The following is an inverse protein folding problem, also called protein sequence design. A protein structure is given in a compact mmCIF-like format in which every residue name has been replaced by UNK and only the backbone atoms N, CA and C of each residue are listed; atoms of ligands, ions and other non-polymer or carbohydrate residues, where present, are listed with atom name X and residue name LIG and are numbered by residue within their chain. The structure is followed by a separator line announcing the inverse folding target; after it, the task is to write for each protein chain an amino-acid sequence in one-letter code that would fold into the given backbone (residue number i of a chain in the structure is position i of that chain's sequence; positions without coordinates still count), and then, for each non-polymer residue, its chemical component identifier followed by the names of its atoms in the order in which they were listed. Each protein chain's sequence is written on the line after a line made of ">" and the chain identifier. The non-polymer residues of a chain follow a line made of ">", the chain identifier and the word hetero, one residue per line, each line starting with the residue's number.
data_IF_396334976485
#
_entry.id   IF_396334976485
#
_cell.length_a   1.000
_cell.length_b   1.000
_cell.length_c   1.000
_cell.angle_alpha   90.00
_cell.angle_beta   90.00
_cell.angle_gamma   90.00
#
_symmetry.space_group_name_H-M   'P 1'
#
loop_
_entity.id
_entity.type
_entity.pdbx_description
1 polymer ?
#
# COMPACT_ATOMS: atom_id res chain seq x y z
N UNK A 1 14.93 -44.86 23.52
CA UNK A 1 14.73 -44.94 21.83
C UNK A 1 14.85 -43.76 21.66
N UNK A 2 16.02 -43.59 20.40
CA UNK A 2 16.33 -42.80 20.02
C UNK A 2 15.44 -41.62 19.25
N UNK A 3 14.82 -40.62 19.65
CA UNK A 3 14.29 -39.91 18.73
C UNK A 3 14.62 -39.54 17.09
N UNK A 4 13.97 -40.70 16.73
CA UNK A 4 14.40 -40.38 15.19
C UNK A 4 13.69 -39.20 14.43
N UNK A 5 14.28 -38.26 13.32
CA UNK A 5 13.35 -37.48 12.79
C UNK A 5 12.42 -37.91 12.08
N UNK A 6 11.42 -37.68 12.12
CA UNK A 6 9.81 -37.35 11.38
C UNK A 6 10.09 -37.77 10.32
N UNK A 7 9.66 -38.38 9.11
CA UNK A 7 9.32 -38.24 7.90
C UNK A 7 9.06 -37.30 7.20
N UNK A 8 9.50 -36.50 6.06
CA UNK A 8 8.71 -35.30 5.85
C UNK A 8 7.27 -35.67 5.36
N UNK A 9 6.97 -37.38 4.67
CA UNK A 9 5.45 -37.41 4.40
C UNK A 9 4.32 -37.47 6.04
N UNK A 10 5.11 -38.15 6.89
CA UNK A 10 4.41 -38.44 8.40
C UNK A 10 4.55 -36.22 8.81
N UNK A 11 5.21 -35.37 8.75
CA UNK A 11 5.19 -34.09 8.76
C UNK A 11 3.97 -32.97 8.08
N UNK A 12 3.88 -33.55 6.64
CA UNK A 12 3.27 -32.98 6.22
C UNK A 12 1.48 -33.58 6.01
N UNK A 13 1.04 -34.86 6.40
CA UNK A 13 0.43 -36.12 6.89
C UNK A 13 0.18 -36.48 5.29
N UNK A 14 1.14 -36.53 4.28
CA UNK A 14 0.85 -37.13 2.89
C UNK A 14 0.88 -38.53 2.85
N UNK A 15 0.33 -39.07 2.24
CA UNK A 15 0.59 -40.33 1.74
C UNK A 15 1.06 -40.82 0.74
N UNK A 16 1.91 -41.68 0.15
CA UNK A 16 2.93 -42.05 -0.74
C UNK A 16 1.85 -41.76 -2.26
N UNK A 17 0.72 -42.24 -2.25
CA UNK A 17 0.14 -42.44 -3.43
C UNK A 17 -0.39 -41.10 -4.17
N UNK A 18 -0.15 -39.66 -2.87
CA UNK A 18 -0.17 -38.33 -3.01
C UNK A 18 0.97 -37.69 -4.16
N UNK A 19 2.05 -38.78 -3.99
CA UNK A 19 3.36 -38.89 -4.80
C UNK A 19 2.66 -39.34 -6.56
N UNK A 20 2.05 -38.97 -7.13
CA UNK A 20 1.35 -39.22 -8.42
C UNK A 20 0.92 -38.06 -9.30
N UNK A 21 1.50 -38.28 -11.06
CA UNK A 21 0.95 -37.42 -11.89
C UNK A 21 -0.75 -37.18 -11.54
N UNK A 22 -1.44 -37.71 -11.70
CA UNK A 22 -2.68 -38.13 -11.52
C UNK A 22 -3.25 -37.02 -10.36
N UNK A 23 -2.85 -37.66 -9.18
CA UNK A 23 -3.04 -36.60 -7.81
C UNK A 23 -2.86 -35.51 -8.12
N UNK A 24 -1.69 -35.09 -8.73
CA UNK A 24 -1.12 -33.81 -8.98
C UNK A 24 -2.20 -32.95 -9.79
N UNK A 25 -2.49 -33.61 -10.62
CA UNK A 25 -3.87 -33.23 -11.83
C UNK A 25 -4.66 -32.59 -11.03
N UNK A 26 -5.01 -33.69 -10.23
CA UNK A 26 -6.54 -33.04 -9.68
C UNK A 26 -6.59 -32.54 -8.29
N UNK A 27 -5.56 -32.38 -8.20
CA UNK A 27 -4.96 -31.53 -6.67
C UNK A 27 -5.16 -29.81 -7.18
N UNK A 28 -6.17 -29.42 -6.45
CA UNK A 28 -6.66 -27.46 -6.25
C UNK A 28 -6.21 -26.80 -5.22
N UNK A 29 -5.19 -27.66 -4.22
CA UNK A 29 -5.02 -27.01 -2.79
C UNK A 29 -3.79 -27.28 -3.12
N UNK A 30 -3.15 -25.75 -3.04
CA UNK A 30 -1.90 -24.96 -3.44
C UNK A 30 -0.85 -25.41 -2.07
N UNK A 31 -1.10 -25.00 -1.11
CA UNK A 31 -0.35 -25.88 -0.19
C UNK A 31 0.34 -27.11 -0.21
N UNK A 32 -0.60 -28.14 -0.42
CA UNK A 32 -0.61 -29.60 -0.92
C UNK A 32 0.57 -29.90 -1.86
N UNK A 33 0.36 -29.30 -2.77
CA UNK A 33 1.31 -28.59 -3.57
C UNK A 33 2.43 -28.30 -3.63
N UNK A 34 2.60 -27.55 -2.80
CA UNK A 34 4.01 -26.57 -1.95
C UNK A 34 4.74 -28.12 -0.85
N UNK A 35 3.67 -28.75 -0.31
CA UNK A 35 4.32 -29.88 0.70
C UNK A 35 4.95 -31.01 0.10
N UNK A 36 4.05 -31.33 -1.06
CA UNK A 36 4.75 -32.37 -2.30
C UNK A 36 5.77 -32.18 -2.74
N UNK A 37 5.86 -30.71 -3.22
CA UNK A 37 7.14 -30.05 -3.83
C UNK A 37 8.82 -30.43 -2.59
N UNK A 38 8.35 -29.99 -1.63
CA UNK A 38 9.13 -30.06 -0.65
C UNK A 38 9.74 -31.23 -0.36
N UNK A 39 8.69 -31.93 -0.09
CA UNK A 39 9.22 -33.96 -0.07
C UNK A 39 9.98 -34.46 -1.38
N UNK A 40 9.48 -33.76 -2.73
CA UNK A 40 10.46 -34.79 -3.38
C UNK A 40 11.65 -33.64 -4.07
N UNK A 41 11.55 -32.17 -3.45
CA UNK A 41 13.00 -32.01 -3.42
C UNK A 41 14.34 -32.40 -2.42
N UNK A 42 13.63 -32.55 -0.80
CA UNK A 42 14.16 -33.35 0.02
C UNK A 42 15.13 -34.82 -0.93
N UNK A 43 14.68 -35.72 -1.50
CA UNK A 43 14.37 -36.56 -2.11
C UNK A 43 14.61 -37.91 -1.15
N UNK A 44 13.95 -37.61 0.20
CA UNK A 44 13.50 -39.05 0.72
C UNK A 44 13.33 -40.33 0.46
N UNK A 45 11.96 -39.72 -0.45
CA UNK A 45 11.38 -40.85 -0.78
C UNK A 45 11.93 -41.51 -2.55
N UNK A 46 12.90 -40.69 -3.01
CA UNK A 46 13.64 -41.31 -4.22
C UNK A 46 14.20 -39.66 -5.48
N UNK A 47 14.75 -39.69 -6.32
CA UNK A 47 15.06 -38.29 -7.13
C UNK A 47 14.05 -38.77 -8.18
N UNK A 48 12.81 -37.88 -8.40
CA UNK A 48 11.74 -38.06 -9.66
C UNK A 48 11.93 -36.59 -10.17
N UNK A 49 13.05 -36.53 -10.87
CA UNK A 49 12.96 -35.14 -12.01
C UNK A 49 11.81 -34.88 -12.80
N UNK A 50 10.63 -35.39 -13.51
CA UNK A 50 10.01 -35.10 -14.07
C UNK A 50 8.49 -35.04 -13.24
N UNK A 51 8.56 -35.77 -12.05
CA UNK A 51 7.47 -35.45 -10.81
C UNK A 51 7.61 -33.84 -10.30
N UNK A 52 8.71 -33.77 -9.73
CA UNK A 52 8.96 -32.48 -9.64
C UNK A 52 8.84 -31.40 -10.45
N UNK A 53 9.35 -31.63 -11.89
CA UNK A 53 9.15 -30.60 -12.49
C UNK A 53 7.83 -30.11 -12.75
N UNK A 54 6.84 -31.29 -13.02
CA UNK A 54 5.19 -31.19 -12.95
C UNK A 54 4.90 -30.72 -12.02
N UNK A 55 5.21 -31.26 -10.72
CA UNK A 55 4.53 -30.25 -9.71
C UNK A 55 5.01 -28.80 -9.45
N UNK A 56 6.33 -28.39 -10.15
CA UNK A 56 6.56 -26.94 -10.21
C UNK A 56 5.55 -26.36 -11.29
N UNK A 57 5.32 -26.81 -12.23
CA UNK A 57 4.49 -26.21 -13.10
C UNK A 57 2.90 -26.01 -12.67
N UNK A 58 2.06 -26.78 -12.04
CA UNK A 58 1.51 -27.09 -11.32
C UNK A 58 1.23 -25.84 -10.21
N UNK A 59 2.12 -25.78 -9.27
CA UNK A 59 2.31 -24.68 -8.25
C UNK A 59 2.36 -23.27 -9.06
N UNK A 60 3.02 -23.16 -10.10
CA UNK A 60 2.72 -22.32 -11.27
C UNK A 60 1.62 -21.40 -11.36
N UNK A 61 1.18 -22.54 -11.78
CA UNK A 61 -0.36 -22.04 -12.13
C UNK A 61 -1.82 -21.75 -11.06
N UNK A 62 -1.18 -22.64 -9.81
CA UNK A 62 -1.82 -21.71 -8.51
C UNK A 62 -1.65 -21.00 -7.31
N UNK A 63 -0.81 -20.90 -7.58
CA UNK A 63 0.40 -19.79 -7.05
C UNK A 63 1.80 -19.26 -7.23
N UNK A 64 1.87 -18.37 -8.16
CA UNK A 64 3.19 -17.81 -9.28
C UNK A 64 3.55 -17.19 -7.91
N UNK A 65 3.78 -16.80 -6.78
CA UNK A 65 4.15 -15.58 -5.68
C UNK A 65 4.90 -17.01 -4.97
N UNK A 66 4.92 -18.23 -5.28
CA UNK A 66 5.49 -19.30 -3.86
C UNK A 66 6.90 -19.35 -3.92
N UNK A 67 7.31 -18.70 -2.63
CA UNK A 67 8.92 -18.92 -2.45
C UNK A 67 9.55 -20.27 -3.06
N UNK A 68 8.92 -21.21 -2.75
CA UNK A 68 9.76 -22.40 -3.64
C UNK A 68 10.15 -22.46 -5.12
N UNK A 69 9.37 -21.18 -5.92
CA UNK A 69 9.51 -20.82 -7.35
C UNK A 69 10.50 -19.91 -7.58
N UNK A 70 11.53 -19.45 -6.52
CA UNK A 70 12.30 -18.59 -6.65
C UNK A 70 13.82 -19.34 -6.78
N UNK A 71 13.98 -19.03 -7.82
CA UNK A 71 15.58 -19.40 -8.13
C UNK A 71 16.23 -18.05 -7.96
N UNK A 72 17.86 -18.78 -7.28
CA UNK A 72 18.98 -17.87 -6.78
C UNK A 72 19.30 -17.59 -8.33
N UNK A 73 19.17 -16.87 -8.69
CA UNK A 73 19.73 -15.73 -9.80
C UNK A 73 21.28 -14.80 -9.52
N UNK A 74 22.06 -14.88 -10.36
CA UNK A 74 23.38 -14.39 -9.82
C UNK A 74 23.24 -12.95 -10.17
N UNK A 75 23.77 -11.53 -9.43
CA UNK A 75 24.24 -10.33 -9.18
C UNK A 75 23.99 -9.83 -10.48
N UNK A 76 23.26 -9.29 -10.82
CA UNK A 76 23.55 -8.34 -12.36
C UNK A 76 24.45 -7.96 -12.54
N UNK A 77 25.65 -8.02 -13.23
CA UNK A 77 26.88 -7.00 -13.16
C UNK A 77 26.58 -6.14 -14.39
N UNK A 78 27.11 -5.59 -14.82
CA UNK A 78 27.55 -4.66 -16.12
C UNK A 78 27.37 -5.36 -17.43
N UNK A 79 27.63 -6.46 -17.84
CA UNK A 79 27.75 -7.34 -18.88
C UNK A 79 26.82 -8.34 -18.94
N UNK A 80 25.53 -8.47 -17.55
CA UNK A 80 24.75 -9.50 -17.67
C UNK A 80 23.65 -8.75 -18.54
N UNK A 81 23.14 -7.29 -18.11
CA UNK A 81 22.28 -6.08 -18.30
C UNK A 81 21.84 -5.35 -19.93
N UNK A 82 21.22 -5.38 -20.26
CA UNK A 82 20.98 -4.15 -21.30
C UNK A 82 22.27 -3.33 -21.00
N UNK A 83 22.59 -2.28 -22.28
CA UNK A 83 23.46 -1.04 -22.38
C UNK A 83 22.74 0.59 -21.98
N UNK A 84 21.15 -0.14 -21.79
CA UNK A 84 20.37 1.33 -21.77
C UNK A 84 20.04 1.10 -20.28
N UNK A 85 19.75 0.33 -19.86
CA UNK A 85 19.21 -0.08 -18.32
C UNK A 85 20.45 0.30 -16.99
N UNK A 86 22.17 -0.05 -17.51
CA UNK A 86 22.74 0.01 -17.30
C UNK A 86 23.51 1.76 -17.33
N UNK A 87 23.37 2.17 -18.74
CA UNK A 87 23.29 3.62 -18.85
C UNK A 87 22.23 4.74 -17.85
N UNK A 88 21.02 4.23 -17.81
CA UNK A 88 20.13 4.41 -16.52
C UNK A 88 20.29 4.33 -15.43
N UNK A 89 21.21 3.84 -14.87
CA UNK A 89 21.30 3.11 -13.27
C UNK A 89 22.65 4.46 -13.32
N UNK A 90 23.62 4.17 -14.34
CA UNK A 90 24.94 4.87 -13.68
C UNK A 90 24.80 6.38 -13.60
N UNK A 91 23.76 7.10 -14.68
CA UNK A 91 23.67 8.31 -14.79
C UNK A 91 22.82 8.45 -13.59
N UNK A 92 21.73 8.35 -12.98
CA UNK A 92 20.93 8.22 -11.61
C UNK A 92 22.18 8.12 -10.62
N UNK A 93 22.99 7.09 -10.18
CA UNK A 93 24.09 6.76 -9.53
C UNK A 93 25.11 8.23 -9.32
N UNK A 94 25.54 8.60 -10.27
CA UNK A 94 26.20 10.36 -10.26
C UNK A 94 25.40 11.12 -10.37
N UNK A 95 24.17 11.03 -10.59
CA UNK A 95 23.57 12.57 -10.56
C UNK A 95 23.44 12.60 -9.08
N UNK A 96 22.91 11.44 -8.39
CA UNK A 96 23.01 10.92 -6.77
C UNK A 96 24.11 11.38 -5.85
N UNK A 97 25.41 11.01 -6.63
CA UNK A 97 26.52 11.24 -6.01
C UNK A 97 26.64 12.61 -5.85
N UNK A 98 27.30 13.42 -7.16
CA UNK A 98 26.72 15.26 -7.55
C UNK A 98 25.68 15.85 -6.58
N UNK A 99 24.71 15.31 -6.39
CA UNK A 99 23.95 16.00 -5.31
C UNK A 99 24.11 15.55 -3.82
N UNK A 100 24.88 14.68 -3.34
CA UNK A 100 25.22 14.49 -2.29
C UNK A 100 26.86 15.23 -1.99
N UNK A 101 27.50 15.42 -2.92
CA UNK A 101 28.58 16.02 -3.01
C UNK A 101 28.35 17.82 -2.61
N UNK A 102 27.11 17.97 -3.58
CA UNK A 102 26.87 19.51 -3.13
C UNK A 102 26.34 19.83 -1.86
N UNK A 103 25.19 18.73 -1.34
CA UNK A 103 24.75 18.78 0.02
C UNK A 103 25.73 18.78 1.42
N UNK A 104 27.19 18.12 0.84
CA UNK A 104 28.04 18.22 1.88
C UNK A 104 28.94 19.52 1.54
N UNK A 105 29.03 19.98 0.43
CA UNK A 105 29.84 21.32 0.38
C UNK A 105 28.84 22.53 0.98
N UNK A 106 27.63 22.10 0.77
CA UNK A 106 26.33 23.54 1.19
C UNK A 106 26.65 22.82 2.75
N UNK A 107 26.76 21.75 3.50
CA UNK A 107 27.29 21.98 5.35
C UNK A 107 28.19 22.42 5.33
N UNK A 108 29.80 22.17 4.69
CA UNK A 108 30.70 22.68 5.16
C UNK A 108 31.06 24.15 4.86
N UNK A 109 30.13 25.12 3.98
CA UNK A 109 30.33 26.07 4.15
C UNK A 109 29.51 27.21 5.42
N UNK A 110 28.72 26.37 5.62
CA UNK A 110 27.42 26.87 6.44
C UNK A 110 28.77 26.93 7.52
N UNK A 111 29.10 25.42 8.04
CA UNK A 111 29.93 25.46 9.25
C UNK A 111 30.89 26.55 10.13
N UNK A 112 31.16 27.53 8.82
CA UNK A 112 32.28 27.90 9.50
C UNK A 112 31.97 29.67 10.31
N UNK A 113 30.55 29.27 10.30
CA UNK A 113 29.50 30.86 10.96
C UNK A 113 29.22 30.77 12.41
N UNK A 114 29.36 29.27 13.22
CA UNK A 114 28.91 29.38 14.29
C UNK A 114 30.21 28.69 15.00
N UNK A 115 31.13 29.56 15.79
CA UNK A 115 32.30 29.23 16.65
C UNK A 115 31.20 29.43 18.29
N UNK A 116 30.04 28.78 18.35
CA UNK A 116 29.24 28.34 19.96
C UNK A 116 30.38 27.69 20.74
N UNK A 117 30.58 28.42 22.19
CA UNK A 117 31.58 27.48 23.16
C UNK A 117 30.94 26.76 23.62
N UNK A 118 29.01 26.25 23.58
CA UNK A 118 28.42 26.06 24.51
C UNK A 118 28.30 24.32 23.53
N UNK A 119 28.44 24.20 22.79
CA UNK A 119 28.45 23.19 21.91
C UNK A 119 29.20 22.01 21.44
N UNK A 120 30.05 20.50 22.08
CA UNK A 120 31.12 19.61 22.53
C UNK A 120 31.52 19.53 20.86
N UNK A 121 32.25 19.94 20.51
CA UNK A 121 32.99 19.42 19.52
C UNK A 121 32.63 18.24 18.76
N UNK A 122 31.91 18.31 17.04
CA UNK A 122 31.83 16.70 16.88
C UNK A 122 33.28 15.78 16.42
N UNK A 123 33.07 14.47 17.23
CA UNK A 123 34.42 13.35 17.03
C UNK A 123 34.21 13.52 15.27
N UNK A 124 35.28 14.08 14.50
CA UNK A 124 36.07 13.39 13.70
C UNK A 124 36.25 12.25 13.35
N UNK A 125 36.47 11.73 12.89
CA UNK A 125 36.38 10.01 12.72
C UNK A 125 37.56 10.50 11.61
N UNK A 126 38.91 10.52 11.46
CA UNK A 126 39.91 10.52 11.14
C UNK A 126 39.75 9.04 10.32
N UNK A 127 39.17 9.04 8.70
CA UNK A 127 38.93 8.50 7.92
C UNK A 127 40.94 8.31 7.30
N UNK A 128 42.04 8.26 7.95
CA UNK A 128 43.11 7.50 7.68
C UNK A 128 42.60 6.23 6.52
N UNK A 129 42.88 6.42 5.49
CA UNK A 129 43.47 5.34 4.62
C UNK A 129 44.84 4.92 5.11
N UNK A 130 44.61 3.98 6.32
CA UNK A 130 45.43 2.85 6.29
C UNK A 130 45.76 1.70 6.06
N UNK A 131 47.10 1.93 5.14
CA UNK A 131 47.56 0.39 4.64
C UNK A 131 47.58 -0.34 6.04
N UNK A 132 47.11 -1.50 6.09
CA UNK A 132 47.84 -2.79 7.17
C UNK A 132 49.24 -2.28 7.33
N UNK A 133 49.64 -2.43 8.34
CA UNK A 133 50.45 -2.66 8.89
C UNK A 133 50.17 -4.08 10.23
N UNK A 134 50.49 -4.84 9.89
CA UNK A 134 50.34 -5.88 11.08
C UNK A 134 51.21 -5.98 12.08
N UNK A 135 50.93 -5.08 13.33
CA UNK A 135 51.42 -5.62 14.29
C UNK A 135 50.67 -5.98 15.32
N UNK A 136 51.30 -7.52 15.59
CA UNK A 136 51.25 -8.29 16.84
C UNK A 136 50.81 -7.71 18.22
N UNK A 137 49.15 -7.77 18.46
CA UNK A 137 48.92 -7.58 19.49
C UNK A 137 48.79 -8.34 20.53
N UNK A 138 49.43 -8.27 21.86
CA UNK A 138 49.95 -9.36 22.58
C UNK A 138 48.48 -9.48 23.30
N UNK A 139 47.69 -10.93 23.19
CA UNK A 139 46.73 -10.80 24.38
C UNK A 139 46.85 -10.73 25.64
N UNK A 140 45.98 -9.32 26.37
CA UNK A 140 45.91 -9.11 27.57
C UNK A 140 44.94 -10.11 28.66
N UNK A 141 46.11 -11.01 29.28
CA UNK A 141 45.94 -12.16 30.28
C UNK A 141 44.29 -11.73 30.83
N UNK A 142 43.66 -13.46 30.68
CA UNK A 142 42.41 -12.98 31.50
C UNK A 142 42.46 -13.12 32.87
N UNK A 143 41.93 -11.95 33.00
CA UNK A 143 41.54 -11.83 34.53
C UNK A 143 40.75 -12.89 35.10
N UNK A 144 41.45 -13.38 36.11
CA UNK A 144 40.60 -14.56 36.73
C UNK A 144 40.10 -14.21 37.85
N UNK A 145 38.54 -13.86 38.77
CA UNK A 145 38.07 -13.76 39.32
C UNK A 145 38.60 -14.53 40.57
N UNK A 146 39.22 -13.15 41.57
CA UNK A 146 40.14 -14.08 42.68
C UNK A 146 39.07 -14.68 43.77
N UNK A 147 39.42 -16.02 44.11
CA UNK A 147 38.28 -16.22 45.21
C UNK A 147 38.09 -15.51 46.22
N UNK A 148 36.68 -15.39 46.54
CA UNK A 148 36.37 -14.24 47.52
C UNK A 148 36.46 -15.26 48.92
N UNK A 149 37.34 -14.24 49.72
CA UNK A 149 36.64 -14.76 51.08
C UNK A 149 35.54 -14.64 51.75
N UNK A 150 35.25 -15.80 52.45
CA UNK A 150 33.63 -15.60 52.88
C UNK A 150 33.64 -14.87 54.23
N UNK A 151 34.64 -14.22 54.59
CA UNK A 151 34.62 -13.04 55.90
C UNK A 151 34.00 -12.32 55.74
N UNK A 152 33.54 -11.53 54.36
CA UNK A 152 32.78 -10.49 54.19
C UNK A 152 31.45 -10.65 53.95
N UNK A 153 30.80 -11.63 54.36
CA UNK A 153 29.56 -12.24 54.95
C UNK A 153 29.00 -11.98 56.46
N UNK A 154 30.41 -12.59 57.38
CA UNK A 154 30.02 -12.24 58.76
C UNK A 154 29.43 -10.60 58.97
N UNK A 155 30.06 -10.04 58.06
CA UNK A 155 29.67 -8.37 57.94
C UNK A 155 28.37 -8.34 57.46
N UNK A 156 27.58 -9.00 56.68
CA UNK A 156 26.41 -8.98 56.34
C UNK A 156 25.15 -9.09 56.88
N UNK A 157 24.77 -7.20 57.25
CA UNK A 157 23.65 -7.04 58.45
C UNK A 157 22.12 -7.19 57.48
N UNK A 158 21.38 -8.29 57.25
CA UNK A 158 20.28 -8.87 56.62
C UNK A 158 19.33 -7.40 56.47
N UNK A 159 18.99 -6.72 57.72
CA UNK A 159 18.80 -5.76 58.20
C UNK A 159 18.73 -4.63 57.27
N UNK A 160 20.16 -4.26 56.93
CA UNK A 160 20.53 -3.15 56.82
C UNK A 160 20.40 -3.12 55.04
N UNK A 161 20.66 -4.09 54.39
CA UNK A 161 21.00 -4.80 52.90
C UNK A 161 19.10 -4.21 52.53
N UNK A 162 18.37 -4.90 53.62
CA UNK A 162 16.80 -5.26 53.43
C UNK A 162 16.09 -3.28 53.24
N UNK A 163 16.79 -2.85 54.48
CA UNK A 163 16.68 -1.08 53.86
C UNK A 163 17.13 -0.63 53.16
N UNK A 164 18.52 -0.75 52.41
CA UNK A 164 18.94 -0.35 50.95
C UNK A 164 18.15 -0.55 49.64
N UNK A 165 17.71 -2.07 49.91
CA UNK A 165 16.92 -2.57 48.67
C UNK A 165 15.52 -1.50 48.74
N UNK A 166 14.97 -1.34 49.73
CA UNK A 166 13.47 -0.68 49.39
C UNK A 166 13.74 0.61 49.35
N UNK A 167 14.97 0.98 50.05
CA UNK A 167 15.35 2.57 49.28
C UNK A 167 15.88 2.61 47.84
N UNK A 168 16.69 1.59 47.21
CA UNK A 168 16.56 1.30 45.77
C UNK A 168 15.33 1.66 44.97
N UNK A 169 14.29 0.77 45.55
CA UNK A 169 13.39 0.25 45.03
C UNK A 169 12.55 1.86 44.37
N UNK A 170 12.32 2.16 45.71
CA UNK A 170 11.95 3.82 46.19
C UNK A 170 12.56 4.54 45.51
N UNK A 171 13.81 4.89 44.85
CA UNK A 171 14.80 5.39 44.22
C UNK A 171 14.36 5.14 42.28
N UNK A 172 14.12 4.14 42.34
CA UNK A 172 13.63 3.29 41.07
C UNK A 172 12.28 3.84 40.56
N UNK A 173 11.05 3.64 41.74
CA UNK A 173 10.02 3.96 41.35
C UNK A 173 9.81 5.90 41.04
N UNK A 174 10.60 6.28 42.10
CA UNK A 174 10.81 7.89 41.46
C UNK A 174 11.68 8.42 40.60
N UNK A 175 12.65 7.12 39.94
CA UNK A 175 13.00 7.91 38.64
C UNK A 175 12.16 7.01 37.42
N UNK A 176 11.26 6.48 37.74
CA UNK A 176 10.29 6.00 37.13
C UNK A 176 9.26 7.12 36.66
N UNK A 177 8.77 7.84 37.90
CA UNK A 177 7.99 8.89 38.28
C UNK A 177 8.12 10.27 37.40
N UNK A 178 9.59 10.76 37.53
CA UNK A 178 10.38 11.57 36.98
C UNK A 178 10.39 11.44 35.78
N UNK A 179 10.56 9.79 35.16
CA UNK A 179 10.52 10.06 33.46
C UNK A 179 9.43 9.99 32.85
N UNK A 180 8.19 9.76 33.46
CA UNK A 180 7.18 9.74 33.25
C UNK A 180 6.20 10.95 32.92
N UNK A 181 6.64 11.65 34.05
CA UNK A 181 6.34 13.42 34.29
C UNK A 181 7.12 14.47 32.89
N UNK A 182 8.75 13.63 33.14
CA UNK A 182 8.82 14.35 31.73
C UNK A 182 8.61 14.17 30.33
N UNK A 183 8.07 12.63 30.15
CA UNK A 183 7.56 12.26 28.95
C UNK A 183 5.84 12.65 29.25
N UNK A 184 5.66 13.23 30.15
CA UNK A 184 3.93 14.09 30.17
C UNK A 184 4.05 15.16 29.70
N UNK A 185 5.57 16.21 29.98
CA UNK A 185 5.73 17.47 29.91
C UNK A 185 6.27 17.29 28.98
N UNK A 186 5.55 17.67 27.82
CA UNK A 186 6.02 17.45 25.85
C UNK A 186 6.97 18.86 26.54
N UNK A 187 8.22 18.41 26.02
CA UNK A 187 9.39 19.10 25.64
C UNK A 187 8.54 20.52 24.82
N UNK A 188 8.40 21.81 25.91
CA UNK A 188 8.11 22.97 25.37
C UNK A 188 9.40 23.55 24.19
N UNK A 189 9.37 23.69 23.34
CA UNK A 189 10.47 24.06 22.13
C UNK A 189 10.42 25.37 22.22
N UNK A 190 11.40 25.72 23.07
CA UNK A 190 11.66 27.54 22.94
C UNK A 190 11.79 27.84 21.31
N UNK A 191 11.14 28.73 21.23
CA UNK A 191 10.86 29.11 19.54
C UNK A 191 12.37 29.46 18.93
N UNK A 192 12.86 28.82 18.13
CA UNK A 192 13.87 29.21 17.61
C UNK A 192 14.02 30.74 17.80
N UNK A 193 15.30 31.51 17.89
CA UNK A 193 14.97 33.03 17.50
C UNK A 193 15.30 33.12 16.00
N UNK A 194 14.04 34.13 15.46
CA UNK A 194 13.96 34.11 14.16
C UNK A 194 15.06 34.84 13.08
N UNK A 195 16.19 34.35 13.22
CA UNK A 195 17.35 34.34 12.26
C UNK A 195 18.51 34.00 12.43
N UNK A 196 18.46 32.15 12.73
CA UNK A 196 18.95 31.39 12.24
C UNK A 196 19.05 30.86 10.28
N UNK A 197 20.37 31.64 10.08
CA UNK A 197 20.29 30.55 8.35
C UNK A 197 20.31 29.59 8.20
N UNK A 198 19.42 28.96 8.48
CA UNK A 198 19.22 27.77 8.57
C UNK A 198 19.29 27.09 7.19
N UNK A 199 20.07 25.83 6.91
CA UNK A 199 20.44 25.48 5.46
C UNK A 199 18.66 25.20 4.78
N UNK A 200 18.37 25.25 3.42
CA UNK A 200 17.58 24.60 2.75
C UNK A 200 17.05 23.17 3.10
N UNK A 201 18.08 22.26 3.27
CA UNK A 201 17.99 21.03 3.84
C UNK A 201 17.72 20.84 5.30
N UNK A 202 18.33 21.71 6.60
CA UNK A 202 17.86 22.18 7.59
C UNK A 202 16.65 22.37 7.90
N UNK A 203 15.91 23.20 7.28
CA UNK A 203 14.75 23.92 7.00
C UNK A 203 13.67 22.58 6.76
N UNK A 204 14.18 21.64 5.64
CA UNK A 204 13.20 20.66 5.51
C UNK A 204 13.42 19.08 6.30
N UNK A 205 14.66 19.23 7.36
CA UNK A 205 14.31 18.08 7.73
C UNK A 205 13.56 18.70 9.22
N UNK A 206 13.67 20.14 9.82
CA UNK A 206 12.68 20.51 10.94
C UNK A 206 11.22 20.30 10.38
N UNK A 207 11.17 20.56 9.24
CA UNK A 207 9.72 21.11 9.00
C UNK A 207 9.06 19.47 8.46
N UNK A 208 10.32 18.35 8.22
CA UNK A 208 9.72 16.74 8.23
C UNK A 208 9.52 16.19 9.79
N UNK A 209 10.35 16.77 10.87
CA UNK A 209 10.21 16.74 12.05
C UNK A 209 8.77 17.13 12.62
N UNK A 210 8.69 18.84 12.66
CA UNK A 210 6.84 19.15 12.92
C UNK A 210 5.85 18.84 12.29
N UNK A 211 6.14 18.49 11.21
CA UNK A 211 5.14 17.48 10.44
C UNK A 211 4.65 15.73 11.19
N UNK A 212 5.71 15.70 11.39
CA UNK A 212 5.76 14.32 11.95
C UNK A 212 5.15 13.82 13.54
N UNK A 213 5.41 15.63 14.34
CA UNK A 213 4.31 15.70 15.83
C UNK A 213 3.33 16.04 15.31
N UNK A 214 2.44 16.82 14.07
CA UNK A 214 1.61 17.36 13.82
C UNK A 214 0.56 15.54 13.41
N UNK A 215 1.20 14.88 13.21
CA UNK A 215 0.91 12.99 12.46
C UNK A 215 0.16 12.67 14.19
N UNK A 216 1.27 12.89 14.91
CA UNK A 216 1.29 12.09 16.49
C UNK A 216 0.07 13.26 17.28
N UNK A 217 -0.13 14.41 17.12
CA UNK A 217 -1.13 14.87 17.71
C UNK A 217 -2.80 14.65 16.96
N UNK A 218 -2.38 14.14 15.81
CA UNK A 218 -3.56 13.92 14.82
C UNK A 218 -4.39 12.48 15.28
N UNK A 219 -2.93 11.98 15.55
CA UNK A 219 -3.61 10.42 16.54
C UNK A 219 -4.20 10.27 17.43
N UNK A 220 -3.35 11.36 18.37
CA UNK A 220 -3.71 11.93 19.88
C UNK A 220 -5.73 12.31 19.67
N UNK A 221 -5.54 12.39 18.60
CA UNK A 221 -7.10 13.55 18.40
C UNK A 221 -7.27 14.75 18.59
N UNK A 222 -5.83 15.46 19.07
CA UNK A 222 -5.56 16.43 19.50
C UNK A 222 -5.94 17.65 17.62
N UNK A 223 -6.46 17.92 17.40
CA UNK A 223 -6.97 18.29 15.90
C UNK A 223 -6.47 19.82 15.66
N UNK A 224 -6.35 20.62 16.67
CA UNK A 224 -5.94 21.87 16.94
C UNK A 224 -4.47 21.79 16.83
N UNK A 225 -3.98 21.29 17.91
CA UNK A 225 -1.96 21.52 18.05
C UNK A 225 -1.86 20.72 16.75
N UNK A 226 -2.42 19.22 16.16
CA UNK A 226 -2.01 19.29 14.92
C UNK A 226 -1.67 20.33 13.47
N UNK A 227 -2.97 21.14 13.67
CA UNK A 227 -3.10 21.89 12.76
C UNK A 227 -1.88 23.14 12.85
N UNK A 228 -1.64 23.59 14.13
CA UNK A 228 -0.51 24.42 14.32
C UNK A 228 1.04 23.91 14.27
N UNK A 229 1.06 22.77 14.26
CA UNK A 229 2.20 22.33 14.13
C UNK A 229 2.64 21.80 12.45
N UNK A 230 1.30 21.60 12.04
CA UNK A 230 1.81 21.85 10.53
C UNK A 230 2.09 23.14 10.02
N UNK A 231 1.51 24.40 10.16
CA UNK A 231 1.45 25.36 10.48
C UNK A 231 2.83 25.58 10.67
N UNK A 232 3.65 25.42 11.18
CA UNK A 232 5.06 25.76 11.78
C UNK A 232 5.85 24.78 10.62
N UNK A 233 5.44 23.78 10.69
CA UNK A 233 6.24 22.78 9.26
C UNK A 233 6.06 24.17 7.59
N UNK A 234 4.61 24.22 7.40
CA UNK A 234 4.84 25.00 5.98
C UNK A 234 5.27 26.29 5.88
N UNK A 235 5.47 26.96 7.39
CA UNK A 235 5.95 27.95 7.13
C UNK A 235 7.92 27.92 7.11
N UNK A 236 7.87 26.80 6.85
CA UNK A 236 9.68 26.25 7.13
C UNK A 236 10.24 25.75 5.50
N UNK A 237 8.92 25.16 5.33
CA UNK A 237 9.12 24.16 4.04
C UNK A 237 7.19 23.99 3.69
N UNK A 238 7.30 24.62 2.50
CA UNK A 238 5.65 23.88 1.84
C UNK A 238 5.93 22.84 1.31
N UNK A 239 5.26 21.96 1.39
CA UNK A 239 5.16 20.10 1.47
C UNK A 239 3.48 20.03 0.83
N UNK A 240 3.58 19.28 -0.05
CA UNK A 240 2.37 18.74 -0.68
C UNK A 240 1.84 17.76 0.35
N UNK A 241 2.94 16.98 0.69
CA UNK A 241 2.29 16.23 2.18
C UNK A 241 1.73 16.65 3.46
N UNK A 242 2.27 17.77 3.67
CA UNK A 242 1.78 18.90 4.73
C UNK A 242 1.03 19.14 4.78
N UNK A 243 0.49 20.33 3.21
CA UNK A 243 -0.77 20.28 3.10
C UNK A 243 -2.22 19.59 3.36
N UNK A 244 -1.95 18.05 2.47
CA UNK A 244 -2.81 17.11 2.16
C UNK A 244 -3.09 16.90 4.15
N UNK A 245 -2.27 16.72 5.02
CA UNK A 245 -2.66 16.35 6.32
C UNK A 245 -3.36 17.35 7.27
N UNK A 246 -2.90 18.52 7.09
CA UNK A 246 -3.28 20.25 7.47
C UNK A 246 -4.82 19.92 7.33
N UNK A 247 -5.11 19.13 5.47
CA UNK A 247 -6.34 19.58 5.01
C UNK A 247 -7.28 18.69 6.16
N UNK A 248 -6.81 17.09 6.16
CA UNK A 248 -7.37 16.32 6.96
C UNK A 248 -7.78 16.43 8.11
N UNK A 249 -6.75 17.12 9.14
CA UNK A 249 -7.25 17.54 10.11
C UNK A 249 -8.47 18.73 10.21
N UNK A 250 -8.48 19.51 9.55
CA UNK A 250 -9.02 20.54 9.07
C UNK A 250 -10.83 20.22 9.10
N UNK A 251 -10.71 19.09 8.31
CA UNK A 251 -11.75 18.48 7.83
C UNK A 251 -12.52 17.87 9.35
N UNK A 252 -11.54 17.28 10.01
CA UNK A 252 -11.96 16.56 11.44
C UNK A 252 -12.59 17.96 12.20
N UNK A 253 -11.67 19.00 12.00
CA UNK A 253 -12.49 20.27 12.88
C UNK A 253 -13.75 20.96 12.32
N UNK A 254 -14.09 20.40 11.08
CA UNK A 254 -15.41 20.68 10.34
C UNK A 254 -14.72 22.33 9.83
N UNK A 255 -13.91 22.18 9.49
CA UNK A 255 -13.06 23.84 8.63
C UNK A 255 -13.25 23.33 7.21
N UNK A 256 -14.53 23.01 6.46
CA UNK A 256 -13.97 22.53 5.38
C UNK A 256 -13.48 23.60 3.82
N UNK A 257 -13.79 24.80 4.32
CA UNK A 257 -13.31 25.96 3.37
C UNK A 257 -11.39 26.32 3.08
N UNK A 258 -10.81 25.84 4.33
CA UNK A 258 -9.79 26.01 4.72
C UNK A 258 -9.05 24.51 4.11
N UNK A 259 -9.94 23.37 4.23
CA UNK A 259 -9.66 22.16 4.13
C UNK A 259 -9.57 22.08 2.01
N UNK A 260 -10.48 22.85 1.73
CA UNK A 260 -10.53 22.84 0.09
C UNK A 260 -9.28 23.60 -0.15
N UNK A 261 -9.08 24.61 -0.04
CA UNK A 261 -7.95 25.32 -0.11
C UNK A 261 -6.14 24.88 0.22
N UNK A 262 -6.49 24.04 0.89
CA UNK A 262 -5.10 23.34 1.62
C UNK A 262 -4.55 22.10 0.52
N UNK A 263 -6.14 21.26 0.01
CA UNK A 263 -6.11 20.18 -0.86
C UNK A 263 -5.69 21.15 -2.27
N UNK A 264 -6.04 22.50 -2.80
CA UNK A 264 -5.87 22.93 -3.91
C UNK A 264 -4.16 23.29 -3.94
N UNK A 265 -3.54 24.03 -2.75
CA UNK A 265 -2.10 23.76 -2.55
C UNK A 265 -1.71 22.40 -2.68
N UNK A 266 -1.77 21.39 -2.49
CA UNK A 266 -1.22 20.41 -2.34
C UNK A 266 -1.57 20.30 -3.89
N UNK A 267 -2.89 19.78 -4.70
CA UNK A 267 -2.75 19.72 -5.93
C UNK A 267 -1.91 20.29 -7.37
N UNK A 268 -1.45 21.68 -6.13
CA UNK A 268 -0.59 22.27 -6.98
C UNK A 268 0.86 21.89 -7.54
N UNK A 269 0.84 21.37 -6.09
CA UNK A 269 2.59 20.77 -5.94
C UNK A 269 2.11 19.27 -6.73
N UNK A 270 1.12 18.73 -6.67
CA UNK A 270 1.25 17.65 -7.14
C UNK A 270 -0.40 17.17 -7.68
N UNK A 271 -0.10 17.48 -9.15
CA UNK A 271 -1.56 17.57 -9.55
C UNK A 271 -2.37 15.75 -9.61
N UNK A 272 -1.39 15.04 -9.40
CA UNK A 272 -1.71 13.58 -9.47
C UNK A 272 -1.61 13.12 -8.11
N UNK A 273 -2.33 13.80 -6.75
CA UNK A 273 -2.38 12.94 -5.45
C UNK A 273 -3.54 12.56 -5.52
N UNK A 274 -4.12 11.38 -5.83
CA UNK A 274 -5.52 10.84 -5.04
C UNK A 274 -5.65 10.96 -4.22
N UNK A 275 -4.58 11.29 -2.47
CA UNK A 275 -5.18 10.88 -1.29
C UNK A 275 -5.88 13.33 -1.42
N UNK A 276 -5.37 14.30 -2.27
CA UNK A 276 -5.36 14.76 -2.27
C UNK A 276 -6.89 15.40 -2.97
N UNK A 277 -7.19 14.61 -3.70
CA UNK A 277 -8.29 14.82 -4.42
C UNK A 277 -9.62 14.52 -4.01
N UNK A 278 -9.41 13.09 -3.01
CA UNK A 278 -10.33 12.57 -2.07
C UNK A 278 -10.79 13.58 -0.88
N UNK A 279 -9.71 14.11 -0.27
CA UNK A 279 -9.74 14.58 0.75
C UNK A 279 -10.52 15.81 0.19
N UNK A 280 -9.98 16.37 -1.32
CA UNK A 280 -11.02 17.97 -1.64
C UNK A 280 -12.17 17.37 -1.82
N UNK A 281 -12.74 16.26 -2.69
CA UNK A 281 -14.14 16.08 -2.70
C UNK A 281 -14.91 15.34 -1.26
N UNK A 282 -14.25 14.94 -0.42
CA UNK A 282 -14.78 14.74 0.81
C UNK A 282 -15.44 16.24 1.49
N UNK A 283 -13.88 17.27 1.78
CA UNK A 283 -14.58 18.34 2.06
C UNK A 283 -15.80 19.18 1.38
N UNK A 284 -15.54 19.17 0.04
CA UNK A 284 -16.81 20.05 -0.72
C UNK A 284 -17.94 19.12 -0.42
N UNK A 285 -17.91 17.76 -0.06
CA UNK A 285 -19.90 16.85 0.26
C UNK A 285 -19.88 17.70 1.30
N UNK A 286 -18.85 17.93 2.22
CA UNK A 286 -19.24 18.24 3.81
C UNK A 286 -19.24 19.95 3.53
N UNK A 287 -19.14 20.94 2.63
CA UNK A 287 -18.92 21.99 2.75
C UNK A 287 -20.68 22.11 1.76
N UNK A 288 -21.70 21.23 1.55
CA UNK A 288 -22.91 21.23 0.21
C UNK A 288 -22.65 21.72 -0.99
N UNK A 289 -20.79 21.64 -0.91
CA UNK A 289 -20.87 22.09 -2.39
C UNK A 289 -21.03 20.36 -3.55
N UNK A 290 -22.02 19.83 -3.07
CA UNK A 290 -22.37 18.45 -4.03
C UNK A 290 -21.67 18.62 -5.74
N UNK A 291 -21.65 19.75 -6.48
CA UNK A 291 -22.08 19.53 -7.99
C UNK A 291 -20.18 19.39 -8.11
N UNK A 292 -19.95 20.23 -6.92
CA UNK A 292 -18.45 20.38 -7.38
C UNK A 292 -17.88 19.27 -7.13
N UNK A 293 -18.26 18.31 -5.40
CA UNK A 293 -17.37 16.95 -5.50
C UNK A 293 -17.85 16.01 -5.99
N UNK A 294 -18.71 16.01 -7.11
CA UNK A 294 -18.80 15.35 -8.56
C UNK A 294 -18.02 15.00 -9.23
N UNK A 295 -17.61 16.49 -9.80
CA UNK A 295 -16.40 16.80 -10.76
C UNK A 295 -15.17 16.04 -10.33
N UNK A 296 -14.78 16.45 -8.81
CA UNK A 296 -13.60 16.20 -8.35
C UNK A 296 -13.54 14.39 -8.43
N UNK A 297 -14.37 14.30 -7.76
CA UNK A 297 -14.56 12.35 -7.58
C UNK A 297 -14.83 11.86 -8.62
N UNK A 298 -15.01 12.58 -10.21
CA UNK A 298 -15.26 11.94 -11.53
C UNK A 298 -13.71 11.70 -12.13
N UNK A 299 -12.62 12.81 -11.68
CA UNK A 299 -11.52 13.28 -11.63
C UNK A 299 -10.47 11.74 -11.11
N UNK A 300 -10.98 11.39 -9.69
CA UNK A 300 -10.27 10.67 -8.72
C UNK A 300 -10.55 9.37 -10.30
N UNK A 301 -11.94 9.04 -9.99
CA UNK A 301 -11.69 7.67 -11.15
C UNK A 301 -11.53 7.71 -12.50
N UNK A 302 -11.08 8.54 -12.74
CA UNK A 302 -9.88 8.85 -14.44
C UNK A 302 -9.07 8.63 -13.85
N UNK A 303 -8.18 8.69 -12.36
CA UNK A 303 -7.12 8.08 -12.26
C UNK A 303 -6.63 6.84 -12.01
N UNK A 304 -7.59 6.59 -11.02
CA UNK A 304 -8.48 5.13 -10.44
C UNK A 304 -9.30 4.73 -10.72
N UNK A 305 -10.18 4.46 -11.95
CA UNK A 305 -11.00 3.57 -11.90
C UNK A 305 -11.84 2.24 -10.85
N UNK A 306 -11.19 2.12 -9.93
CA UNK A 306 -11.25 0.81 -8.94
C UNK A 306 -11.79 1.50 -8.12
N UNK A 307 -11.33 2.96 -7.42
CA UNK A 307 -11.71 3.60 -5.94
C UNK A 307 -13.45 3.24 -5.91
N UNK A 308 -12.92 2.04 -4.39
CA UNK A 308 -14.35 2.33 -3.86
C UNK A 308 -14.87 3.29 -3.48
N UNK A 309 -14.22 4.19 -2.99
CA UNK A 309 -14.75 5.39 -2.04
C UNK A 309 -15.33 6.63 -3.17
N UNK A 310 -14.71 6.70 -4.56
CA UNK A 310 -15.30 7.58 -5.32
C UNK A 310 -16.55 6.84 -6.04
N UNK A 311 -16.04 5.82 -6.08
CA UNK A 311 -17.71 4.70 -6.79
C UNK A 311 -18.96 5.50 -6.13
N UNK A 312 -18.55 4.76 -4.70
CA UNK A 312 -19.75 4.83 -3.97
C UNK A 312 -20.29 6.40 -3.61
N UNK A 313 -19.11 7.60 -3.80
CA UNK A 313 -19.52 9.13 -2.90
C UNK A 313 -20.20 9.11 -4.59
N UNK A 314 -19.55 9.11 -6.01
CA UNK A 314 -20.85 9.22 -7.10
C UNK A 314 -22.05 9.14 -7.24
N UNK A 315 -22.04 7.67 -6.57
CA UNK A 315 -23.13 7.04 -7.07
C UNK A 315 -24.16 7.63 -6.13
N UNK A 316 -23.60 8.09 -4.84
CA UNK A 316 -24.25 8.46 -4.02
C UNK A 316 -25.02 10.18 -3.89
N UNK A 317 -23.71 10.89 -4.49
CA UNK A 317 -23.81 12.37 -4.96
C UNK A 317 -24.85 12.47 -6.22
N UNK A 318 -24.55 11.46 -6.76
CA UNK A 318 -26.08 11.17 -7.99
C UNK A 318 -26.83 11.06 -7.58
N UNK A 319 -27.72 10.21 -7.17
CA UNK A 319 -28.75 10.68 -6.42
C UNK A 319 -29.24 11.65 -5.56
N UNK A 320 -28.71 12.50 -5.20
CA UNK A 320 -28.57 13.60 -4.71
C UNK A 320 -29.08 14.63 -6.03
N UNK A 321 -28.21 14.60 -7.28
CA UNK A 321 -28.38 15.43 -8.31
C UNK A 321 -29.25 14.91 -9.22
N UNK A 322 -30.14 15.47 -9.34
CA UNK A 322 -31.50 14.93 -9.94
C UNK A 322 -31.26 15.58 -11.75
N UNK A 323 -30.08 16.59 -11.45
CA UNK A 323 -29.96 17.44 -12.75
C UNK A 323 -29.14 17.01 -13.88
N UNK A 324 -27.70 15.99 -13.08
CA UNK A 324 -27.07 15.21 -13.89
C UNK A 324 -27.51 14.67 -15.35
N UNK A 325 -27.01 15.12 -16.55
CA UNK A 325 -27.44 14.33 -17.60
C UNK A 325 -27.15 12.92 -17.42
N UNK A 326 -28.28 11.88 -18.09
CA UNK A 326 -27.64 10.39 -18.07
C UNK A 326 -26.50 10.22 -18.28
N UNK A 327 -25.85 8.24 -17.56
CA UNK A 327 -24.27 8.29 -17.80
C UNK A 327 -23.87 8.77 -19.34
N UNK A 328 -24.50 7.71 -20.37
CA UNK A 328 -24.56 7.89 -21.31
C UNK A 328 -24.66 8.87 -22.43
N UNK A 329 -24.72 10.33 -21.57
CA UNK A 329 -25.71 11.44 -22.48
C UNK A 329 -23.80 12.17 -23.27
N UNK A 330 -24.63 11.66 -24.64
CA UNK A 330 -23.41 12.78 -25.21
C UNK A 330 -23.46 14.13 -25.44
N UNK A 331 -22.43 15.08 -25.18
CA UNK A 331 -22.40 16.13 -25.36
C UNK A 331 -22.25 16.75 -26.48
N UNK A 332 -23.59 16.78 -27.15
CA UNK A 332 -23.73 17.79 -28.44
C UNK A 332 -22.89 18.67 -28.87
N UNK A 333 -21.92 19.95 -29.03
CA UNK A 333 -21.64 21.16 -29.31
C UNK A 333 -22.42 21.55 -30.71
N UNK A 334 -23.14 22.31 -30.27
CA UNK A 334 -23.73 23.22 -31.59
C UNK A 334 -22.59 24.31 -31.54
N UNK A 335 -22.32 24.82 -32.86
CA UNK A 335 -20.98 25.48 -33.86
C UNK A 335 -22.36 26.02 -34.44
N UNK A 336 -23.04 27.91 -33.52
CA UNK A 336 -23.58 28.20 -34.52
C UNK A 336 -22.22 28.62 -36.24
N UNK A 337 -22.30 28.17 -37.32
CA UNK A 337 -21.59 28.46 -38.31
C UNK A 337 -22.61 29.47 -38.81
N UNK A 338 -22.27 30.61 -38.40
CA UNK A 338 -22.94 32.06 -39.30
C UNK A 338 -22.87 32.02 -41.12
N UNK A 339 -22.09 31.29 -41.90
CA UNK A 339 -22.46 31.13 -42.97
C UNK A 339 -23.75 30.39 -43.94
N UNK A 340 -24.55 31.13 -43.83
CA UNK A 340 -26.12 30.75 -44.75
C UNK A 340 -25.64 30.65 -46.17
N UNK A 341 -24.62 30.27 -46.94
CA UNK A 341 -24.45 30.07 -48.16
C UNK A 341 -23.52 28.89 -48.62
N UNK A 342 -23.68 28.03 -48.05
CA UNK A 342 -22.99 26.52 -47.92
C UNK A 342 -24.06 25.53 -47.91
N UNK A 343 -23.92 25.39 -49.13
CA UNK A 343 -25.65 24.34 -49.62
C UNK A 343 -24.76 23.16 -48.89
N UNK A 344 -24.88 22.44 -47.76
CA UNK A 344 -24.29 21.40 -47.08
C UNK A 344 -24.54 20.16 -47.74
N UNK A 345 -23.63 19.88 -48.51
CA UNK A 345 -24.14 18.71 -49.88
C UNK A 345 -24.66 17.54 -48.44
N UNK A 346 -25.74 17.04 -48.17
CA UNK A 346 -25.86 15.81 -47.23
C UNK A 346 -25.83 14.55 -47.64
N UNK A 347 -25.06 14.69 -49.47
CA UNK A 347 -24.51 13.18 -49.63
C UNK A 347 -23.00 12.81 -49.03
N UNK A 348 -22.33 13.73 -48.65
CA UNK A 348 -20.97 13.64 -47.79
C UNK A 348 -21.17 13.41 -46.44
N UNK A 349 -22.23 13.90 -45.54
CA UNK A 349 -22.41 12.92 -44.50
C UNK A 349 -22.81 11.31 -44.82
N UNK A 350 -23.37 10.74 -45.58
CA UNK A 350 -23.73 9.46 -45.91
C UNK A 350 -22.49 8.92 -46.48
N UNK A 351 -21.12 8.82 -45.98
CA UNK A 351 -20.29 8.06 -45.63
C UNK A 351 -20.78 6.85 -45.30
N UNK A 352 -20.81 5.83 -45.98
CA UNK A 352 -21.13 4.65 -45.07
C UNK A 352 -19.58 4.05 -44.50
N UNK A 353 -19.71 3.60 -42.97
CA UNK A 353 -18.42 4.26 -42.21
C UNK A 353 -17.46 2.79 -43.58
N UNK A 354 -16.67 2.97 -43.84
CA UNK A 354 -15.86 1.57 -44.39
C UNK A 354 -15.82 0.61 -43.61
N UNK A 355 -16.78 -0.17 -43.68
CA UNK A 355 -16.63 -1.79 -43.11
C UNK A 355 -15.46 -2.15 -43.71
N UNK A 356 -14.73 -2.40 -43.10
CA UNK A 356 -13.14 -2.60 -43.28
C UNK A 356 -13.94 -4.45 -44.29
N UNK A 357 -13.69 -4.57 -45.45
CA UNK A 357 -14.35 -5.89 -45.75
C UNK A 357 -13.66 -7.10 -45.38
N UNK A 358 -12.26 -6.91 -44.79
CA UNK A 358 -11.41 -7.96 -44.38
C UNK A 358 -12.20 -9.09 -43.18
N UNK A 359 -13.23 -8.13 -41.90
CA UNK A 359 -13.92 -8.01 -41.15
C UNK A 359 -15.16 -8.63 -41.19
N UNK A 360 -15.75 -8.43 -42.30
CA UNK A 360 -17.11 -9.19 -43.15
C UNK A 360 -17.26 -10.81 -42.57
N UNK A 361 -16.15 -11.08 -43.37
CA UNK A 361 -16.59 -12.96 -43.17
C UNK A 361 -16.42 -13.27 -41.52
N UNK A 362 -15.24 -12.47 -40.73
CA UNK A 362 -15.09 -12.94 -39.76
C UNK A 362 -16.30 -12.45 -38.29
N UNK A 363 -16.86 -11.50 -38.56
CA UNK A 363 -18.51 -10.81 -38.12
C UNK A 363 -19.54 -11.98 -38.75
N UNK A 364 -19.82 -12.28 -39.91
CA UNK A 364 -20.53 -13.37 -40.58
C UNK A 364 -20.53 -15.04 -39.87
N UNK A 365 -18.82 -15.44 -39.36
CA UNK A 365 -18.93 -16.87 -38.95
C UNK A 365 -19.28 -16.49 -37.10
N UNK A 366 -19.00 -15.33 -36.46
CA UNK A 366 -19.39 -15.16 -35.61
C UNK A 366 -20.51 -14.82 -35.07
N UNK A 367 -21.48 -14.42 -36.13
CA UNK A 367 -23.32 -13.98 -35.92
C UNK A 367 -23.26 -15.81 -36.11
N UNK A 368 -22.92 -16.57 -36.93
CA UNK A 368 -22.90 -17.84 -37.16
C UNK A 368 -23.48 -18.79 -35.51
N UNK A 369 -21.53 -18.61 -34.99
CA UNK A 369 -21.51 -19.26 -33.96
C UNK A 369 -22.39 -18.88 -32.69
N UNK A 370 -23.05 -17.54 -32.84
CA UNK A 370 -23.72 -17.16 -31.84
C UNK A 370 -24.92 -17.30 -32.16
N UNK A 371 -25.78 -17.79 -33.10
CA UNK A 371 -26.99 -18.26 -33.48
C UNK A 371 -27.05 -19.56 -33.23
N UNK A 372 -25.97 -20.27 -33.30
CA UNK A 372 -25.83 -22.23 -32.96
C UNK A 372 -25.81 -22.17 -31.43
N UNK A 373 -25.14 -21.24 -31.07
CA UNK A 373 -25.28 -21.17 -29.43
C UNK A 373 -26.75 -21.13 -28.96
N UNK A 374 -27.39 -19.68 -29.56
CA UNK A 374 -28.70 -19.43 -28.84
C UNK A 374 -29.70 -20.53 -29.05
N UNK A 375 -29.75 -21.44 -30.38
CA UNK A 375 -30.63 -22.56 -30.55
C UNK A 375 -29.85 -23.69 -29.17
N UNK A 376 -28.84 -23.97 -29.34
CA UNK A 376 -28.67 -24.91 -28.45
C UNK A 376 -29.10 -24.68 -26.71
N UNK A 377 -28.56 -23.13 -26.76
CA UNK A 377 -29.18 -22.82 -25.14
C UNK A 377 -31.56 -22.86 -25.50
N UNK A 378 -31.47 -22.96 -26.56
CA UNK A 378 -33.19 -22.98 -26.16
C UNK A 378 -32.99 -24.48 -25.96
N UNK A 379 -32.48 -25.56 -27.04
CA UNK A 379 -33.00 -26.63 -26.90
C UNK A 379 -32.66 -27.22 -25.40
N UNK A 380 -31.08 -26.92 -24.86
CA UNK A 380 -31.44 -27.25 -23.38
C UNK A 380 -32.74 -26.94 -22.28
N UNK A 381 -33.22 -25.35 -22.65
CA UNK A 381 -34.48 -25.25 -21.72
C UNK A 381 -35.67 -25.69 -22.34
N UNK A 382 -35.38 -26.68 -23.32
CA UNK A 382 -36.94 -27.26 -24.19
C UNK A 382 -36.32 -28.70 -23.32
N UNK A 383 -35.19 -29.12 -23.09
CA UNK A 383 -35.04 -30.57 -22.53
C UNK A 383 -35.12 -30.45 -20.88
N UNK A 384 -34.76 -29.47 -20.32
CA UNK A 384 -35.36 -29.12 -18.81
C UNK A 384 -36.37 -28.78 -18.67
N UNK A 385 -37.12 -28.98 -19.34
CA UNK A 385 -38.55 -28.64 -19.03
C UNK A 385 -39.56 -30.08 -18.93
N UNK A 386 -39.95 -30.10 -17.40
CA UNK A 386 -40.27 -31.74 -16.82
C UNK A 386 -41.38 -31.88 -18.04
N UNK A 387 -41.69 -33.21 -18.32
CA UNK A 387 -42.56 -33.75 -19.00
C UNK A 387 -44.36 -34.05 -18.43
N UNK A 388 -44.71 -32.70 -18.19
CA UNK A 388 -46.13 -32.69 -17.76
C UNK A 388 -46.80 -33.72 -18.94
N UNK A 389 -47.56 -34.33 -18.85
CA UNK A 389 -48.28 -35.23 -19.74
C UNK A 389 -49.36 -34.58 -19.89
N UNK A 390 -49.35 -33.44 -20.98
CA UNK A 390 -50.31 -33.25 -21.43
C UNK A 390 -52.03 -34.00 -22.27
N UNK A 391 -52.60 -34.49 -21.00
CA UNK A 391 -53.81 -35.01 -21.55
C UNK A 391 -55.15 -34.48 -22.46
N UNK A 392 -54.95 -35.03 -23.27
CA UNK A 392 -56.37 -33.81 -24.18
C UNK A 392 -57.65 -33.55 -23.72
N UNK A 393 -58.01 -33.74 -22.31
CA UNK A 393 -59.22 -33.50 -21.42
C UNK A 393 -59.07 -32.80 -20.49
N UNK A 394 -59.38 -31.70 -20.33
CA UNK A 394 -59.21 -30.57 -18.79
C UNK A 394 -59.67 -31.61 -17.90
N UNK A 395 -59.01 -31.20 -16.40
CA UNK A 395 -60.18 -31.93 -15.23
C UNK A 395 -60.90 -30.91 -14.94
N UNK A 396 -62.11 -31.97 -14.76
CA UNK A 396 -63.35 -30.79 -14.44
C UNK A 396 -62.47 -30.21 -13.24
N UNK A 397 -63.28 -29.10 -12.72
CA UNK A 397 -62.96 -28.18 -11.59
C UNK A 397 -63.52 -28.54 -10.64
N UNK A 398 -62.77 -28.60 -9.55
CA UNK A 398 -63.25 -29.06 -7.91
C UNK A 398 -64.21 -28.45 -7.58
N UNK A 399 -65.35 -29.31 -7.45
CA UNK A 399 -66.92 -29.34 -7.21
C UNK A 399 -66.73 -28.54 -5.31
N UNK A 400 -66.44 -26.94 -5.06
CA UNK A 400 -66.83 -26.46 -4.35
C UNK A 400 -68.08 -26.91 -3.64
N UNK A 401 -67.88 -27.90 -2.58
CA UNK A 401 -69.27 -28.11 -1.62
C UNK A 401 -69.62 -26.74 -0.96
N UNK A 402 -70.70 -26.19 -0.99
CA UNK A 402 -70.98 -25.27 -0.16
C UNK A 402 -71.32 -25.90 1.38
N UNK A 403 -70.99 -25.21 2.60
CA UNK A 403 -70.83 -25.36 3.84
C UNK A 403 -72.83 -24.71 3.96
N UNK A 404 -73.13 -26.04 4.37
CA UNK A 404 -74.51 -25.94 4.62
C UNK A 404 -74.30 -26.64 6.11
N UNK A 405 -75.28 -26.02 7.04
CA UNK A 405 -75.20 -25.84 8.46
C UNK A 405 -75.58 -26.99 9.13
N UNK A 406 -75.21 -26.70 10.62
CA UNK A 406 -76.12 -27.78 11.16
C UNK A 406 -76.85 -28.53 11.46
N UNK A 407 -75.82 -30.20 11.82
CA UNK A 407 -76.82 -30.59 13.11
C UNK A 407 -75.57 -31.56 14.29
#
# INVERSE_FOLDING_TARGET
>A
MANKPKRLLEKYDLLLDHLDFDYLRQSNNAREVENILKVLRSGEEGHFPQLTAFAEERLKSLRPDSKLLRKEQPLATQHTMPDEQWQTISTRLNEWQSMMKAIEEDLRSMQDETDDPTVPRIRSIPVSNAMVEESSTVMPESKYIKYCDYDKWDKFDADTEMLKMDLDEERHREMVRINNKKNSEKPKIEELPPQVNLSQQEKQVIAGKLREKGNDSFRAKEYKEAVEEYDKSLELCPTAACYNNRAMAYIKLKRYDEAIADCDQCLALEPTNLKALLRKAQALTSNDNRREAYKVYCDVLRLDPTNNIALSSTASLRRQLTDLPPPNAVRMAIEEVSNAEAEIDFRDLVRPKKVVKDKVPEAISQLRKDTVNILRRQAEKIADRPTEERTLFPEPPQRRTPLIEEL
#
